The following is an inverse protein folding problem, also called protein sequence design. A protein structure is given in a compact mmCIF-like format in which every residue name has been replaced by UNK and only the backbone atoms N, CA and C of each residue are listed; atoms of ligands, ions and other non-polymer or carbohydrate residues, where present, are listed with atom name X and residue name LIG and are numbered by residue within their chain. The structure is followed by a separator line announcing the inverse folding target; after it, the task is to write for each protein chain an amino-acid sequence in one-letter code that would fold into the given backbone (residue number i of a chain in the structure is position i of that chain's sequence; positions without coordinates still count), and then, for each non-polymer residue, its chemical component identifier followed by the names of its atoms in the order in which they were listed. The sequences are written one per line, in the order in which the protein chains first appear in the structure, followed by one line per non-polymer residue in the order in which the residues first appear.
data_IF_303604770553
#
_entry.id   IF_303604770553
#
_cell.length_a   1.000
_cell.length_b   1.000
_cell.length_c   1.000
_cell.angle_alpha   90.00
_cell.angle_beta   90.00
_cell.angle_gamma   90.00
#
_symmetry.space_group_name_H-M   'P 1'
#
loop_
_entity.id
_entity.type
_entity.pdbx_description
1 polymer ?
#
# COMPACT_ATOMS: atom_id res chain seq x y z
N UNK A 1 22.89 17.38 3.68
CA UNK A 1 22.03 16.26 3.81
C UNK A 1 21.31 15.79 4.38
N UNK A 2 21.07 15.63 5.74
CA UNK A 2 20.45 14.99 6.78
C UNK A 2 18.86 16.02 6.69
N UNK A 3 18.86 16.97 6.53
CA UNK A 3 18.02 17.95 6.54
C UNK A 3 16.58 18.13 5.35
N UNK A 4 17.42 17.62 4.24
CA UNK A 4 16.77 17.26 2.60
C UNK A 4 16.08 16.16 3.06
N UNK A 5 16.44 15.12 3.86
CA UNK A 5 15.99 13.38 3.72
C UNK A 5 14.30 13.66 5.00
N UNK A 6 15.05 14.59 5.78
CA UNK A 6 14.15 14.98 6.77
C UNK A 6 13.04 15.49 5.89
N UNK A 7 13.23 16.60 5.07
CA UNK A 7 12.13 17.75 4.69
C UNK A 7 10.93 16.62 3.80
N UNK A 8 12.30 15.36 2.75
CA UNK A 8 11.45 14.42 1.70
C UNK A 8 10.48 13.78 2.91
N UNK A 9 10.84 13.26 3.95
CA UNK A 9 10.14 12.45 4.66
C UNK A 9 8.99 12.87 5.43
N UNK A 10 8.89 14.23 5.73
CA UNK A 10 7.87 15.11 6.47
C UNK A 10 7.08 15.05 5.19
N UNK A 11 7.30 15.53 3.79
CA UNK A 11 6.31 15.77 2.85
C UNK A 11 5.18 14.34 2.45
N UNK A 12 6.07 13.24 2.50
CA UNK A 12 5.44 12.16 2.43
C UNK A 12 4.94 11.54 3.03
N UNK A 13 4.93 11.89 4.59
CA UNK A 13 4.08 11.56 5.64
C UNK A 13 2.44 12.30 5.47
N UNK A 14 3.33 13.49 5.35
CA UNK A 14 1.85 14.56 5.34
C UNK A 14 0.73 14.21 4.42
N UNK A 15 1.65 14.08 3.22
CA UNK A 15 1.33 13.65 1.88
C UNK A 15 -0.12 12.03 2.47
N UNK A 16 0.46 10.81 2.87
CA UNK A 16 -0.29 9.53 3.59
C UNK A 16 -1.14 10.06 3.98
N UNK A 17 -0.87 10.80 5.26
CA UNK A 17 -1.66 11.16 6.57
C UNK A 17 -3.05 12.13 5.98
N UNK A 18 -3.12 12.50 4.48
CA UNK A 18 -4.44 13.04 3.78
C UNK A 18 -5.18 12.17 3.06
N UNK A 19 -4.94 10.89 3.13
CA UNK A 19 -5.61 9.85 3.01
C UNK A 19 -6.14 9.77 4.17
N UNK A 20 -7.67 8.97 3.69
CA UNK A 20 -8.26 8.41 4.75
C UNK A 20 -7.71 6.83 5.00
N UNK A 21 -8.18 6.41 6.05
CA UNK A 21 -8.12 5.12 6.72
C UNK A 21 -8.80 4.28 5.52
N UNK A 22 -10.03 4.49 5.32
CA UNK A 22 -11.28 3.88 4.22
C UNK A 22 -10.10 3.57 2.83
N UNK A 23 -9.19 4.37 2.52
CA UNK A 23 -8.43 4.52 1.05
C UNK A 23 -7.29 3.86 1.20
N UNK A 24 -6.81 3.49 2.08
CA UNK A 24 -5.64 2.57 2.86
C UNK A 24 -6.61 0.74 2.94
N UNK A 25 -7.69 0.87 3.33
CA UNK A 25 -8.00 -0.49 3.22
C UNK A 25 -8.28 -0.85 1.48
N UNK A 26 -9.41 0.10 1.03
CA UNK A 26 -9.82 -0.37 -0.47
C UNK A 26 -8.55 -0.42 -1.60
N UNK A 27 -7.55 0.52 -1.07
CA UNK A 27 -6.01 0.18 -2.31
C UNK A 27 -5.80 -1.21 -1.29
N UNK A 28 -5.44 -1.69 -0.36
CA UNK A 28 -5.27 -3.40 0.35
C UNK A 28 -6.17 -4.64 -0.51
N UNK A 29 -7.62 -3.46 -0.73
CA UNK A 29 -8.70 -4.82 -0.75
C UNK A 29 -8.35 -4.92 -2.84
N UNK A 30 -7.70 -4.25 -3.35
CA UNK A 30 -7.22 -4.18 -4.59
C UNK A 30 -6.24 -5.05 -4.94
N UNK A 31 -5.22 -5.30 -3.90
CA UNK A 31 -4.28 -6.07 -4.09
C UNK A 31 -4.66 -7.83 -4.56
N UNK A 32 -5.64 -7.80 -3.66
CA UNK A 32 -6.55 -9.55 -3.60
C UNK A 32 -6.66 -9.56 -5.39
N UNK A 33 -7.76 -8.95 -6.04
CA UNK A 33 -8.16 -9.40 -7.41
C UNK A 33 -6.70 -9.28 -8.72
N UNK A 34 -5.88 -8.41 -8.44
CA UNK A 34 -4.01 -8.24 -8.91
C UNK A 34 -3.40 -9.44 -8.52
N UNK A 35 -3.28 -10.41 -7.57
CA UNK A 35 -2.84 -11.41 -7.28
C UNK A 35 -3.39 -12.29 -7.49
N UNK A 36 -4.61 -12.67 -7.65
CA UNK A 36 -5.47 -13.79 -8.49
C UNK A 36 -5.35 -13.96 -9.99
N UNK A 37 -5.22 -12.50 -10.58
CA UNK A 37 -4.80 -12.63 -11.63
C UNK A 37 -3.83 -13.12 -12.43
N UNK A 38 -2.60 -12.53 -11.53
CA UNK A 38 -1.27 -12.86 -11.58
C UNK A 38 -1.19 -14.37 -11.91
N UNK A 39 -1.72 -15.25 -11.24
CA UNK A 39 -1.92 -16.49 -11.43
C UNK A 39 -2.74 -16.96 -12.26
N UNK A 40 -3.85 -16.74 -12.11
CA UNK A 40 -4.93 -17.36 -13.30
C UNK A 40 -4.69 -17.13 -14.84
N UNK A 41 -3.87 -15.88 -15.26
CA UNK A 41 -3.10 -15.68 -16.85
C UNK A 41 -2.28 -16.99 -16.47
N UNK A 42 -1.73 -17.41 -15.92
CA UNK A 42 -1.05 -19.31 -16.32
C UNK A 42 -1.79 -19.98 -17.02
N UNK A 43 -2.95 -20.17 -17.11
CA UNK A 43 -4.05 -20.77 -17.65
C UNK A 43 -3.95 -20.34 -18.71
N UNK A 44 -3.77 -19.34 -19.34
CA UNK A 44 -4.14 -18.78 -20.66
C UNK A 44 -3.01 -19.99 -21.71
N UNK A 45 -3.71 -19.94 -22.96
CA UNK A 45 -2.65 -20.63 -24.00
C UNK A 45 -2.07 -19.54 -24.85
N UNK A 46 -0.96 -18.94 -23.75
CA UNK A 46 -0.09 -17.66 -24.62
C UNK A 46 1.14 -17.85 -24.65
N UNK A 47 2.11 -17.30 -25.27
CA UNK A 47 3.41 -17.87 -25.15
C UNK A 47 3.62 -17.46 -23.51
N UNK A 48 4.80 -18.49 -23.54
CA UNK A 48 5.48 -17.94 -22.39
C UNK A 48 6.31 -16.34 -22.06
N UNK A 49 6.68 -15.80 -22.98
CA UNK A 49 7.33 -14.42 -23.00
C UNK A 49 6.37 -13.52 -22.30
N UNK A 50 5.11 -13.81 -23.15
CA UNK A 50 3.82 -13.08 -22.65
C UNK A 50 3.33 -13.35 -21.34
N UNK A 51 3.23 -14.28 -20.99
CA UNK A 51 3.05 -15.11 -19.44
C UNK A 51 3.81 -14.16 -18.64
N UNK A 52 5.51 -14.54 -18.98
CA UNK A 52 6.54 -13.81 -17.80
C UNK A 52 5.98 -11.84 -17.76
N UNK A 53 5.68 -11.55 -18.97
CA UNK A 53 5.25 -9.73 -19.06
C UNK A 53 4.11 -9.52 -17.99
N UNK A 54 2.88 -10.55 -18.59
CA UNK A 54 1.39 -10.53 -17.72
C UNK A 54 2.14 -11.00 -16.09
N UNK A 55 2.46 -11.62 -15.85
CA UNK A 55 2.97 -11.76 -14.41
C UNK A 55 3.70 -10.84 -13.53
N UNK A 56 4.63 -10.11 -14.47
CA UNK A 56 5.28 -9.24 -13.65
C UNK A 56 4.53 -7.81 -13.55
N UNK A 57 3.91 -7.57 -14.30
CA UNK A 57 2.84 -6.26 -14.24
C UNK A 57 1.82 -6.68 -13.28
N UNK A 58 0.89 -8.02 -13.45
CA UNK A 58 0.27 -7.84 -12.37
C UNK A 58 0.44 -8.54 -10.78
N UNK A 59 1.77 -9.00 -11.03
CA UNK A 59 2.41 -9.56 -9.44
C UNK A 59 2.46 -8.39 -8.98
N UNK A 60 3.50 -7.65 -9.48
CA UNK A 60 4.10 -6.14 -9.62
C UNK A 60 2.59 -5.05 -9.02
N UNK A 61 1.77 -5.29 -9.35
CA UNK A 61 0.94 -4.25 -8.96
C UNK A 61 -0.16 -4.72 -7.99
N UNK A 62 -0.04 -6.05 -7.93
CA UNK A 62 -0.38 -6.20 -6.50
C UNK A 62 0.18 -6.31 -5.04
N UNK A 63 1.70 -6.52 -5.07
CA UNK A 63 2.73 -5.78 -4.07
C UNK A 63 2.48 -4.23 -4.41
N UNK A 64 2.61 -3.49 -5.31
CA UNK A 64 2.38 -2.23 -5.09
C UNK A 64 1.16 -1.73 -4.47
N UNK A 65 -0.29 -2.22 -4.34
CA UNK A 65 -1.41 -1.94 -3.87
C UNK A 65 -1.17 -2.77 -2.48
N UNK A 66 -0.62 -3.75 -2.36
CA UNK A 66 -0.54 -4.25 -0.67
C UNK A 66 0.37 -3.24 -0.08
N UNK A 67 1.87 -2.81 -0.67
CA UNK A 67 2.57 -1.44 -0.05
C UNK A 67 2.10 -0.50 0.02
N UNK A 68 1.64 0.22 -0.84
CA UNK A 68 0.98 1.29 -0.84
C UNK A 68 -0.26 1.32 0.37
N UNK A 69 -1.16 0.39 0.46
CA UNK A 69 -2.48 0.10 0.97
C UNK A 69 -1.82 0.10 2.80
N UNK A 70 -1.21 -0.66 3.29
CA UNK A 70 0.03 -0.97 4.54
C UNK A 70 0.72 0.27 4.52
N UNK A 71 0.99 1.04 3.63
CA UNK A 71 1.48 2.34 3.85
C UNK A 71 1.25 3.50 4.56
N UNK A 72 -0.77 3.63 3.95
CA UNK A 72 -1.35 4.73 4.63
C UNK A 72 -2.21 4.03 5.47
N UNK A 73 -2.55 3.18 5.89
CA UNK A 73 -2.82 2.46 6.75
C UNK A 73 -1.94 2.60 8.10
N UNK A 74 -0.82 2.49 7.99
CA UNK A 74 0.27 2.74 9.15
C UNK A 74 0.51 3.70 9.82
N UNK A 75 0.16 4.67 8.57
CA UNK A 75 0.38 5.91 9.18
C UNK A 75 -0.45 7.20 9.77
N UNK A 76 -2.21 6.81 9.40
CA UNK A 76 -3.14 6.60 9.75
C UNK A 76 -3.58 6.26 11.30
N UNK A 77 -2.93 4.65 10.93
CA UNK A 77 -3.04 3.88 12.44
C UNK A 77 -2.33 4.42 13.42
N UNK A 78 -1.34 4.46 13.27
CA UNK A 78 -0.11 5.45 14.19
C UNK A 78 -0.67 6.18 14.67
N UNK A 79 -1.27 7.35 13.96
CA UNK A 79 -2.09 8.67 14.21
C UNK A 79 -3.27 8.41 15.24
N UNK A 80 -3.72 7.04 14.98
CA UNK A 80 -5.20 6.94 15.93
C UNK A 80 -4.55 6.47 17.03
N UNK A 81 -3.93 5.36 16.98
CA UNK A 81 -3.24 5.08 18.23
C UNK A 81 -2.53 5.98 19.33
N UNK A 82 -1.59 6.74 18.68
CA UNK A 82 -1.15 8.17 19.79
C UNK A 82 -1.97 9.18 20.54
N UNK A 83 -3.47 9.03 19.47
CA UNK A 83 -4.59 9.78 19.59
C UNK A 83 -5.47 8.89 20.93
N UNK A 84 -5.39 8.07 20.83
CA UNK A 84 -6.24 6.65 22.14
C UNK A 84 -5.17 6.56 23.28
N UNK A 85 -4.08 6.28 23.33
CA UNK A 85 -2.97 6.50 23.95
C UNK A 85 -3.11 7.82 24.99
N UNK A 86 -3.06 9.10 24.30
CA UNK A 86 -2.94 10.31 25.29
C UNK A 86 -4.61 10.87 25.58
N UNK A 87 -5.39 9.83 24.98
CA UNK A 87 -6.81 10.24 25.65
C UNK A 87 -6.93 9.37 27.38
N UNK A 88 -6.48 8.04 27.14
CA UNK A 88 -5.98 7.21 28.16
C UNK A 88 -5.37 7.66 29.52
N UNK A 89 -4.54 8.36 29.23
CA UNK A 89 -3.30 9.43 29.90
C UNK A 89 -3.74 10.48 30.56
N UNK A 90 -5.01 11.09 30.36
CA UNK A 90 -6.02 12.69 30.42
C UNK A 90 -7.26 12.04 31.14
N UNK A 91 -7.26 10.66 31.81
CA UNK A 91 -8.66 10.24 32.22
C UNK A 91 -7.71 9.42 33.33
#
# INVERSE_FOLDING_TARGET
MKNFLVSTKDKIVKKLQSFSFRTGIIVLLLCIPFYILSFAQMALPISAEAKGVLWVVLFGLAKTFQYSGLSILGVEGVKRLKNFFKKKSAA
#
